data_IF_595779979681
#
_entry.id   IF_595779979681
#
_cell.length_a   1.000
_cell.length_b   1.000
_cell.length_c   1.000
_cell.angle_alpha   90.00
_cell.angle_beta   90.00
_cell.angle_gamma   90.00
#
_symmetry.space_group_name_H-M   'P 1'
#
loop_
_entity.id
_entity.type
_entity.pdbx_description
1 polymer ?
#
# COMPACT_ATOMS: atom_id res chain seq x y z
N UNK A 1 17.64 -21.31 -0.62
CA UNK A 1 17.68 -19.84 -0.04
C UNK A 1 16.32 -19.00 0.51
N UNK A 2 15.71 -19.13 1.49
CA UNK A 2 13.90 -19.09 1.52
C UNK A 2 14.24 -17.55 1.61
N UNK A 3 13.20 -16.31 1.02
CA UNK A 3 13.34 -15.21 0.89
C UNK A 3 12.69 -14.76 2.71
N UNK A 4 12.78 -13.95 3.72
CA UNK A 4 12.42 -13.70 4.75
C UNK A 4 11.31 -13.16 4.61
N UNK A 5 10.23 -14.60 5.18
CA UNK A 5 9.17 -14.15 6.40
C UNK A 5 9.14 -12.88 6.70
N UNK A 6 8.85 -11.62 7.22
CA UNK A 6 9.01 -10.65 7.71
C UNK A 6 7.78 -10.79 8.30
N UNK A 7 6.99 -11.41 9.08
CA UNK A 7 5.96 -10.88 9.42
C UNK A 7 5.90 -9.42 11.03
N UNK A 8 6.12 -8.50 10.52
CA UNK A 8 5.37 -7.44 10.73
C UNK A 8 4.51 -7.11 11.46
N UNK A 9 4.21 -7.18 12.43
CA UNK A 9 2.70 -7.17 13.79
C UNK A 9 2.03 -6.50 12.92
N UNK A 10 1.16 -6.34 12.11
CA UNK A 10 -0.01 -5.73 11.79
C UNK A 10 -0.60 -4.92 13.01
N UNK A 11 -0.28 -3.92 13.26
CA UNK A 11 -1.39 -2.74 13.71
C UNK A 11 -2.84 -3.48 13.87
N UNK A 12 -3.64 -3.86 14.69
CA UNK A 12 -5.21 -4.51 14.15
C UNK A 12 -5.99 -3.41 13.28
N UNK A 13 -5.32 -2.19 12.77
CA UNK A 13 -6.01 -1.25 12.03
C UNK A 13 -5.62 -0.76 10.55
N UNK A 14 -4.64 -2.14 9.93
CA UNK A 14 -4.24 -1.74 8.34
C UNK A 14 -5.75 -2.29 7.61
N UNK A 15 -6.05 -1.95 7.01
CA UNK A 15 -7.31 -2.54 5.83
C UNK A 15 -6.81 -2.17 4.23
N UNK A 16 -6.74 -2.99 3.72
CA UNK A 16 -6.69 -2.98 2.55
C UNK A 16 -8.01 -3.37 1.72
N UNK A 17 -8.85 -2.37 0.88
CA UNK A 17 -10.08 -2.00 0.02
C UNK A 17 -9.20 -2.61 -1.04
N UNK A 18 -9.78 -3.61 -1.69
CA UNK A 18 -9.90 -4.59 -3.14
C UNK A 18 -11.11 -4.02 -3.73
N UNK A 19 -11.05 -3.77 -5.24
CA UNK A 19 -12.40 -4.24 -6.19
C UNK A 19 -11.63 -5.12 -7.25
N UNK A 20 -12.86 -5.80 -8.20
CA UNK A 20 -12.30 -6.92 -9.13
C UNK A 20 -13.25 -6.33 -10.27
N UNK A 21 -12.92 -6.35 -11.43
CA UNK A 21 -14.06 -6.01 -12.32
C UNK A 21 -14.46 -7.53 -12.97
N UNK A 22 -15.50 -7.25 -13.39
CA UNK A 22 -16.49 -8.96 -13.62
C UNK A 22 -16.08 -10.05 -14.51
N UNK A 23 -14.60 -10.13 -14.72
CA UNK A 23 -13.35 -10.72 -15.13
C UNK A 23 -12.68 -11.46 -14.53
N UNK A 24 -12.91 -11.32 -13.18
CA UNK A 24 -11.94 -11.27 -11.61
C UNK A 24 -10.78 -10.68 -11.34
N UNK A 25 -10.18 -9.80 -12.54
CA UNK A 25 -9.24 -8.76 -12.52
C UNK A 25 -9.12 -8.22 -11.47
N UNK A 26 -7.98 -7.83 -10.40
CA UNK A 26 -8.47 -6.55 -9.71
C UNK A 26 -8.20 -5.52 -10.74
N UNK A 27 -9.20 -4.59 -10.11
CA UNK A 27 -9.26 -3.08 -10.40
C UNK A 27 -8.43 -2.07 -10.10
N UNK A 28 -8.56 -2.09 -8.62
CA UNK A 28 -8.08 -0.95 -7.67
C UNK A 28 -7.74 -1.44 -6.34
N UNK A 29 -6.50 -1.09 -5.56
CA UNK A 29 -6.37 -1.42 -4.49
C UNK A 29 -6.19 -0.51 -3.90
N UNK A 30 -6.58 -0.25 -2.82
CA UNK A 30 -6.41 1.19 -1.34
C UNK A 30 -5.92 0.37 -0.04
N UNK A 31 -4.58 0.64 0.47
CA UNK A 31 -4.64 0.47 2.04
C UNK A 31 -4.99 1.51 2.60
N UNK A 32 -5.36 0.98 3.96
CA UNK A 32 -6.14 2.20 4.43
C UNK A 32 -5.05 1.55 5.91
N UNK A 33 -4.95 2.52 6.46
CA UNK A 33 -4.27 2.65 8.32
C UNK A 33 -4.94 3.84 8.88
N UNK A 34 -5.88 2.99 10.19
CA UNK A 34 -6.74 3.95 11.37
C UNK A 34 -8.16 4.50 10.34
N UNK A 35 -7.98 4.03 9.72
CA UNK A 35 -9.05 4.82 8.04
C UNK A 35 -8.79 5.45 7.49
N UNK A 36 -7.66 6.17 7.91
CA UNK A 36 -6.71 6.86 6.50
C UNK A 36 -6.03 6.15 5.51
N UNK A 37 -6.37 6.73 4.07
CA UNK A 37 -5.39 6.18 3.09
C UNK A 37 -4.05 6.09 3.29
N UNK A 38 -2.81 5.14 3.39
CA UNK A 38 -1.72 5.41 3.65
C UNK A 38 -1.10 3.99 2.73
N UNK A 39 -0.12 4.28 1.82
CA UNK A 39 0.37 3.07 1.42
C UNK A 39 0.11 3.46 -0.23
N UNK A 40 0.31 2.23 -0.95
CA UNK A 40 0.77 2.42 -2.28
C UNK A 40 -1.01 1.95 -2.92
N UNK A 41 -1.70 3.27 -3.54
CA UNK A 41 -2.95 3.42 -4.35
C UNK A 41 -2.52 2.46 -5.70
N UNK A 42 -3.15 1.55 -6.66
CA UNK A 42 -2.97 1.08 -7.70
C UNK A 42 -4.35 0.98 -8.15
N UNK A 43 -4.61 1.30 -9.62
CA UNK A 43 -5.18 0.68 -10.40
C UNK A 43 -4.96 0.31 -11.45
N UNK A 44 -5.13 -0.68 -11.77
CA UNK A 44 -5.54 -1.99 -13.07
C UNK A 44 -6.56 -1.76 -14.04
N UNK A 45 -6.02 -1.89 -15.62
CA UNK A 45 -6.82 -2.29 -16.19
C UNK A 45 -7.47 -3.19 -16.52
N UNK A 46 -8.88 -4.23 -17.30
CA UNK A 46 -9.33 -5.06 -17.49
C UNK A 46 -8.25 -6.32 -18.15
N UNK A 47 -6.63 -5.63 -18.40
CA UNK A 47 -5.92 -7.15 -18.96
C UNK A 47 -5.31 -7.11 -17.81
N UNK A 48 -5.26 -6.48 -16.59
CA UNK A 48 -4.11 -6.98 -15.11
C UNK A 48 -3.00 -5.89 -15.46
N UNK A 49 -2.77 -4.95 -16.22
CA UNK A 49 -1.69 -4.04 -16.27
C UNK A 49 -1.87 -2.79 -15.67
N UNK A 50 -0.79 -2.45 -14.83
CA UNK A 50 -0.85 -1.18 -13.79
C UNK A 50 -1.28 -0.32 -14.62
N UNK A 51 -2.56 0.69 -14.58
CA UNK A 51 -2.80 2.08 -15.07
C UNK A 51 -2.20 2.84 -14.67
N UNK A 52 -2.51 3.15 -12.99
CA UNK A 52 -1.40 4.11 -12.65
C UNK A 52 -1.41 3.70 -11.08
N UNK A 53 -0.20 4.41 -10.60
CA UNK A 53 -0.31 4.42 -8.68
C UNK A 53 -0.26 5.54 -8.34
N UNK A 54 -0.27 5.73 -7.11
CA UNK A 54 -0.28 7.24 -6.32
C UNK A 54 0.03 6.79 -4.99
N UNK A 55 0.97 7.40 -4.26
CA UNK A 55 1.40 7.10 -2.94
C UNK A 55 0.81 8.01 -1.86
N UNK A 56 0.44 7.58 -0.97
CA UNK A 56 -0.91 8.10 0.45
C UNK A 56 -0.09 7.83 0.82
N UNK A 57 0.07 9.08 2.29
CA UNK A 57 0.47 8.62 3.69
C UNK A 57 -0.45 9.73 4.53
N UNK A 58 -1.24 8.57 5.11
CA UNK A 58 -2.50 9.44 5.96
C UNK A 58 -3.23 10.19 5.41
N UNK A 59 -3.78 10.07 3.93
CA UNK A 59 -4.85 10.72 3.25
C UNK A 59 -4.25 11.86 2.55
N UNK A 60 -3.37 12.12 2.14
CA UNK A 60 -1.90 13.18 1.79
C UNK A 60 -1.26 12.49 0.15
N UNK A 61 -1.53 12.45 -0.70
CA UNK A 61 -0.96 12.40 -1.84
C UNK A 61 0.33 12.94 -1.71
N UNK A 62 1.20 11.72 -2.07
CA UNK A 62 2.76 12.03 -1.57
C UNK A 62 3.56 11.55 -3.46
N UNK A 63 4.66 12.42 -3.01
CA UNK A 63 5.90 11.88 -4.50
C UNK A 63 6.36 10.17 -3.58
N UNK A 64 6.75 9.29 -4.49
CA UNK A 64 7.07 8.19 -4.69
C UNK A 64 8.74 8.57 -3.59
N UNK A 65 9.30 9.69 -3.43
CA UNK A 65 10.46 10.20 -2.75
C UNK A 65 9.98 10.36 -1.56
N UNK A 66 9.17 11.28 -1.24
CA UNK A 66 8.88 11.39 0.60
C UNK A 66 8.19 9.94 0.90
N UNK A 67 6.71 9.15 0.15
CA UNK A 67 6.55 8.03 0.81
C UNK A 67 7.84 6.97 1.08
N UNK A 68 9.12 6.55 0.28
CA UNK A 68 10.28 6.38 0.06
C UNK A 68 10.65 6.71 2.06
N UNK A 69 10.83 7.67 2.14
CA UNK A 69 11.55 8.31 3.03
C UNK A 69 11.16 8.35 4.29
N UNK A 70 9.37 8.13 4.19
CA UNK A 70 8.64 7.96 5.41
C UNK A 70 8.58 6.35 5.81
N UNK A 71 8.50 5.32 4.52
CA UNK A 71 9.13 3.88 5.21
C UNK A 71 10.27 3.50 5.90
N UNK A 72 11.41 4.33 5.39
CA UNK A 72 12.62 4.59 6.16
C UNK A 72 12.21 4.85 7.43
N UNK A 73 11.80 5.94 7.63
CA UNK A 73 12.05 6.79 9.11
C UNK A 73 11.07 5.97 9.77
N UNK A 74 9.62 5.19 9.76
CA UNK A 74 9.22 4.32 10.26
C UNK A 74 9.76 2.58 10.46
N UNK A 75 10.72 1.91 9.63
CA UNK A 75 11.15 1.30 9.86
C UNK A 75 12.17 1.39 10.70
N UNK A 76 12.39 2.61 10.75
CA UNK A 76 13.80 2.97 11.56
C UNK A 76 13.32 3.44 13.32
N UNK A 77 12.30 3.72 13.45
CA UNK A 77 11.66 4.24 14.86
C UNK A 77 10.83 2.75 15.05
N UNK A 78 11.21 1.69 14.36
CA UNK A 78 10.67 0.07 15.19
C UNK A 78 11.94 -0.22 15.45
N UNK A 79 13.34 0.41 15.71
CA UNK A 79 14.39 -0.17 16.16
C UNK A 79 14.94 0.59 17.18
N UNK A 80 14.48 1.04 18.38
CA UNK A 80 14.35 1.62 19.77
C UNK A 80 13.61 0.96 20.92
#
# INVERSE_FOLDING_TARGET
>A
QARVNRKFSMSKQSKIVKYWYENGQLKYEMPYHQGQLHGIQKYWYKNGQIWYENYYLYNKEVTKEEYRKHELIESLACLD
#
